data_IF_010959485260
#
_entry.id   IF_010959485260
#
_cell.length_a   1.000
_cell.length_b   1.000
_cell.length_c   1.000
_cell.angle_alpha   90.00
_cell.angle_beta   90.00
_cell.angle_gamma   90.00
#
_symmetry.space_group_name_H-M   'P 1'
#
loop_
_entity.id
_entity.type
_entity.pdbx_description
1 polymer ?
#
# COMPACT_ATOMS: atom_id res chain seq x y z
N UNK A 1 -43.85 -14.28 -6.60
CA UNK A 1 -43.84 -13.22 -5.80
C UNK A 1 -43.02 -11.50 -6.05
N UNK A 2 -44.29 -10.93 -5.23
CA UNK A 2 -43.82 -9.32 -5.28
C UNK A 2 -42.29 -9.47 -4.54
N UNK A 3 -41.73 -8.65 -5.31
CA UNK A 3 -40.57 -8.03 -4.96
C UNK A 3 -40.34 -6.88 -3.79
N UNK A 4 -39.47 -7.72 -2.53
CA UNK A 4 -39.47 -6.70 -1.41
C UNK A 4 -39.24 -4.92 -2.08
N UNK A 5 -39.89 -3.98 -1.88
CA UNK A 5 -38.81 -2.56 -2.37
C UNK A 5 -37.45 -2.40 -1.68
N UNK A 6 -37.18 -1.75 -2.22
CA UNK A 6 -36.00 -1.36 -2.08
C UNK A 6 -35.41 -0.40 -0.45
N UNK A 7 -36.64 0.33 -0.43
CA UNK A 7 -36.55 0.79 0.67
C UNK A 7 -37.27 0.10 2.08
N UNK A 8 -37.75 -0.68 1.84
CA UNK A 8 -37.69 -1.92 2.91
C UNK A 8 -36.66 -2.97 3.12
N UNK A 9 -35.75 -3.51 1.99
CA UNK A 9 -34.20 -3.52 2.21
C UNK A 9 -33.63 -2.50 3.32
N UNK A 10 -33.62 -1.61 2.47
CA UNK A 10 -32.29 -0.60 2.74
C UNK A 10 -33.18 0.83 3.54
N UNK A 11 -33.78 0.77 4.77
CA UNK A 11 -34.69 1.70 5.05
C UNK A 11 -33.84 2.98 5.36
N UNK A 12 -32.32 3.29 5.44
CA UNK A 12 -31.58 4.26 5.71
C UNK A 12 -32.26 5.48 6.88
N UNK A 13 -32.09 4.87 8.20
CA UNK A 13 -32.00 4.96 8.92
C UNK A 13 -30.66 5.56 9.91
N UNK A 14 -30.72 6.43 9.95
CA UNK A 14 -29.23 7.25 10.47
C UNK A 14 -28.40 7.49 9.76
N UNK A 15 -29.12 7.67 8.12
CA UNK A 15 -27.98 7.92 7.16
C UNK A 15 -28.16 9.40 7.23
N UNK A 16 -27.05 10.06 7.27
CA UNK A 16 -26.61 11.41 6.48
C UNK A 16 -27.98 11.96 5.29
N UNK A 17 -28.24 12.72 5.08
CA UNK A 17 -29.15 13.59 3.86
C UNK A 17 -28.15 13.05 2.82
N UNK A 18 -26.78 13.89 2.96
CA UNK A 18 -26.46 13.24 1.42
C UNK A 18 -26.16 11.65 1.12
N UNK A 19 -25.76 10.95 2.31
CA UNK A 19 -25.78 9.70 2.07
C UNK A 19 -26.63 9.00 1.35
N UNK A 20 -27.91 9.70 1.69
CA UNK A 20 -29.42 9.05 1.25
C UNK A 20 -29.45 9.37 -0.22
N UNK A 21 -28.96 10.49 -0.82
CA UNK A 21 -28.81 11.04 -2.06
C UNK A 21 -27.95 10.16 -3.24
N UNK A 22 -26.78 9.98 -2.53
CA UNK A 22 -25.61 8.98 -3.13
C UNK A 22 -25.94 7.19 -3.23
N UNK A 23 -26.99 6.65 -2.52
CA UNK A 23 -27.68 5.64 -2.10
C UNK A 23 -28.95 5.52 -3.32
N UNK A 24 -29.57 6.96 -3.34
CA UNK A 24 -30.52 6.74 -4.09
C UNK A 24 -30.30 6.37 -5.80
N UNK A 25 -28.96 7.60 -5.79
CA UNK A 25 -28.10 7.50 -7.29
C UNK A 25 -27.85 6.36 -7.58
N UNK A 26 -26.80 5.34 -6.56
CA UNK A 26 -26.21 4.10 -6.59
C UNK A 26 -27.64 3.44 -7.12
N UNK A 27 -28.78 3.22 -6.27
CA UNK A 27 -29.64 2.22 -6.42
C UNK A 27 -30.40 2.30 -7.91
N UNK A 28 -30.61 3.71 -8.23
CA UNK A 28 -31.20 3.99 -9.64
C UNK A 28 -30.46 3.44 -10.74
N UNK A 29 -29.29 3.86 -10.53
CA UNK A 29 -28.18 2.96 -11.54
C UNK A 29 -27.75 1.58 -11.57
N UNK A 30 -27.89 1.06 -10.71
CA UNK A 30 -28.29 -0.53 -10.46
C UNK A 30 -29.18 -1.14 -11.41
N UNK A 31 -30.14 -0.30 -10.83
CA UNK A 31 -31.97 -0.74 -11.47
C UNK A 31 -32.42 -0.55 -12.45
N UNK A 32 -31.60 0.38 -13.29
CA UNK A 32 -32.58 1.25 -14.75
C UNK A 32 -32.33 -0.05 -15.67
N UNK A 33 -33.81 0.05 -15.97
CA UNK A 33 -33.85 -0.46 -17.05
C UNK A 33 -33.95 -0.42 -18.78
N UNK A 34 -33.63 1.17 -18.65
CA UNK A 34 -33.53 1.76 -19.77
C UNK A 34 -31.49 1.65 -19.88
N UNK A 35 -31.14 1.37 -18.99
CA UNK A 35 -29.27 1.44 -19.10
C UNK A 35 -29.10 0.27 -18.35
N UNK A 36 -29.16 -1.10 -18.66
CA UNK A 36 -29.09 -2.16 -17.29
C UNK A 36 -27.96 -2.26 -17.21
N UNK A 37 -26.89 -2.16 -15.70
CA UNK A 37 -25.80 -1.99 -15.42
C UNK A 37 -24.90 -3.31 -15.63
N UNK A 38 -23.91 -3.36 -16.09
CA UNK A 38 -22.97 -4.20 -16.35
C UNK A 38 -22.95 -5.57 -15.43
N UNK A 39 -22.67 -5.66 -14.11
CA UNK A 39 -22.14 -6.08 -12.75
C UNK A 39 -24.17 -6.67 -12.72
N UNK A 40 -24.33 -8.33 -12.81
CA UNK A 40 -25.48 -8.76 -12.65
C UNK A 40 -24.96 -9.60 -11.26
N UNK A 41 -23.55 -9.54 -10.11
CA UNK A 41 -24.35 -10.06 -9.34
C UNK A 41 -24.19 -8.95 -8.19
N UNK A 42 -24.10 -7.77 -8.66
CA UNK A 42 -24.30 -6.37 -7.83
C UNK A 42 -25.71 -6.23 -7.86
N UNK A 43 -26.74 -6.41 -8.45
CA UNK A 43 -27.52 -6.14 -9.34
C UNK A 43 -28.58 -6.94 -8.74
N UNK A 44 -28.45 -8.05 -8.40
CA UNK A 44 -28.98 -9.11 -7.64
C UNK A 44 -28.48 -9.46 -6.09
N UNK A 45 -27.30 -9.07 -6.63
CA UNK A 45 -27.38 -8.31 -4.33
C UNK A 45 -27.73 -7.44 -3.92
N UNK A 46 -28.32 -6.12 -4.50
CA UNK A 46 -29.11 -4.89 -4.01
C UNK A 46 -30.56 -5.78 -4.02
N UNK A 47 -31.15 -6.25 -4.90
CA UNK A 47 -32.66 -6.79 -5.07
C UNK A 47 -32.51 -7.82 -3.99
N UNK A 48 -31.84 -8.53 -3.12
CA UNK A 48 -31.98 -9.62 -2.31
C UNK A 48 -31.60 -9.40 -1.38
N UNK A 49 -31.28 -7.52 -0.84
CA UNK A 49 -31.03 -7.16 0.56
C UNK A 49 -29.64 -7.46 1.09
N UNK A 50 -28.72 -8.37 0.31
CA UNK A 50 -27.68 -9.00 0.53
C UNK A 50 -26.29 -7.80 0.45
N UNK A 51 -26.72 -6.53 0.17
CA UNK A 51 -25.63 -5.76 0.39
C UNK A 51 -25.08 -4.88 1.57
N UNK A 52 -24.44 -3.95 2.23
CA UNK A 52 -24.30 -3.44 3.02
C UNK A 52 -23.71 -2.26 2.12
N UNK A 53 -23.65 -1.37 3.37
CA UNK A 53 -23.13 0.24 2.82
C UNK A 53 -22.59 0.42 4.76
N UNK A 54 -21.57 1.77 3.71
CA UNK A 54 -21.15 2.89 5.07
C UNK A 54 -21.24 4.09 4.51
N UNK A 55 -21.20 5.27 5.19
CA UNK A 55 -21.11 6.64 4.79
C UNK A 55 -19.99 6.82 5.46
N UNK A 56 -18.72 7.86 4.75
CA UNK A 56 -17.67 8.05 5.70
C UNK A 56 -17.61 9.82 5.24
N UNK A 57 -17.35 10.82 5.73
CA UNK A 57 -16.93 12.17 6.18
C UNK A 57 -15.73 12.10 5.23
N UNK A 58 -14.73 11.65 5.59
CA UNK A 58 -13.60 11.55 4.95
C UNK A 58 -12.57 10.59 4.71
N UNK A 59 -12.13 10.65 3.62
CA UNK A 59 -10.82 9.66 3.13
C UNK A 59 -9.41 9.64 3.84
N UNK A 60 -9.38 10.37 4.80
CA UNK A 60 -8.00 10.70 5.02
C UNK A 60 -7.98 10.95 6.57
N UNK A 61 -9.24 11.24 7.48
CA UNK A 61 -9.19 11.47 8.88
C UNK A 61 -9.16 10.58 9.17
N UNK A 62 -8.21 9.75 10.62
CA UNK A 62 -7.78 8.50 11.00
C UNK A 62 -9.27 7.92 11.21
N UNK A 63 -9.98 8.88 12.39
CA UNK A 63 -11.32 8.47 13.20
C UNK A 63 -12.30 7.47 12.13
N UNK A 64 -12.53 8.52 10.85
CA UNK A 64 -13.23 8.09 9.31
C UNK A 64 -12.71 7.37 9.19
N UNK A 65 -11.09 6.73 9.04
CA UNK A 65 -11.39 5.48 8.45
C UNK A 65 -11.23 4.20 9.69
N UNK A 66 -11.53 4.91 10.72
CA UNK A 66 -11.36 3.80 11.96
C UNK A 66 -12.76 3.42 11.88
N UNK A 67 -13.49 4.42 12.03
CA UNK A 67 -15.21 3.67 11.04
C UNK A 67 -15.23 2.92 10.23
N UNK A 68 -14.62 3.18 9.08
CA UNK A 68 -14.41 2.46 7.52
C UNK A 68 -14.26 0.81 8.06
N UNK A 69 -13.03 0.77 9.02
CA UNK A 69 -12.19 -0.45 9.06
C UNK A 69 -13.79 -1.30 10.06
N UNK A 70 -13.87 -0.65 11.29
CA UNK A 70 -14.82 -1.16 12.17
C UNK A 70 -16.15 -1.91 11.14
N UNK A 71 -16.70 -0.84 10.58
CA UNK A 71 -17.82 -1.52 9.42
C UNK A 71 -17.62 -2.44 8.41
N UNK A 72 -16.27 -2.44 7.86
CA UNK A 72 -15.77 -3.14 7.17
C UNK A 72 -15.42 -4.90 7.79
N UNK A 73 -15.23 -4.23 8.57
CA UNK A 73 -14.62 -5.86 10.07
C UNK A 73 -16.09 -6.72 9.82
N UNK A 74 -17.10 -6.05 10.47
CA UNK A 74 -18.66 -6.27 10.53
C UNK A 74 -18.75 -6.79 9.62
N UNK A 75 -18.96 -6.41 8.57
CA UNK A 75 -19.35 -7.04 7.24
C UNK A 75 -18.75 -8.44 7.22
N UNK A 76 -17.39 -8.46 7.14
CA UNK A 76 -15.91 -9.64 6.60
C UNK A 76 -17.10 -10.86 7.48
N UNK A 77 -17.24 -10.44 8.78
CA UNK A 77 -17.50 -11.25 9.67
C UNK A 77 -19.13 -11.88 9.66
N UNK A 78 -19.45 -10.97 8.93
CA UNK A 78 -21.39 -11.73 8.86
C UNK A 78 -21.69 -12.34 6.94
N UNK A 79 -20.65 -11.41 6.31
CA UNK A 79 -20.73 -11.54 4.99
C UNK A 79 -21.42 -12.84 4.07
N UNK A 80 -21.01 -14.33 4.91
CA UNK A 80 -21.39 -15.27 4.41
C UNK A 80 -23.07 -15.45 4.74
N UNK A 81 -23.65 -15.09 5.78
CA UNK A 81 -25.08 -15.09 5.89
C UNK A 81 -26.11 -14.39 5.26
N UNK A 82 -25.55 -13.58 4.44
CA UNK A 82 -25.72 -11.96 3.72
C UNK A 82 -26.55 -12.66 2.72
N UNK A 83 -26.05 -13.90 1.89
CA UNK A 83 -26.46 -14.42 0.60
C UNK A 83 -25.16 -14.51 -0.47
N UNK A 84 -25.07 -15.58 -1.60
CA UNK A 84 -24.48 -15.56 -2.24
C UNK A 84 -23.78 -14.60 -2.38
N UNK A 85 -24.68 -13.27 -2.96
CA UNK A 85 -23.99 -12.37 -4.14
C UNK A 85 -24.12 -11.10 -3.42
N UNK A 86 -22.75 -10.94 -2.21
CA UNK A 86 -22.87 -9.93 -1.37
C UNK A 86 -21.74 -9.10 -1.27
N UNK A 87 -21.48 -7.75 -1.23
CA UNK A 87 -20.59 -6.67 -1.00
C UNK A 87 -20.81 -5.60 -0.20
N UNK A 88 -19.68 -5.06 0.33
CA UNK A 88 -19.97 -3.62 0.97
C UNK A 88 -19.29 -2.70 0.48
N UNK A 89 -20.16 -1.50 -0.01
CA UNK A 89 -19.88 -0.13 -0.78
C UNK A 89 -19.89 0.84 -0.05
N UNK A 90 -18.72 1.37 0.55
CA UNK A 90 -18.34 2.60 0.82
C UNK A 90 -18.27 4.05 0.22
N UNK A 91 -19.40 4.65 0.92
CA UNK A 91 -19.49 5.83 0.34
C UNK A 91 -18.78 7.55 0.78
N UNK A 92 -17.87 8.29 0.23
CA UNK A 92 -17.17 9.24 1.21
C UNK A 92 -17.97 10.39 0.23
N UNK A 93 -18.33 11.26 1.67
CA UNK A 93 -18.76 12.38 1.46
C UNK A 93 -18.53 13.32 0.29
N UNK A 94 -19.30 13.64 -0.48
CA UNK A 94 -19.24 14.27 -1.98
C UNK A 94 -18.36 15.55 -1.10
N UNK A 95 -17.24 15.87 -2.01
CA UNK A 95 -16.23 16.61 -1.88
C UNK A 95 -16.63 18.14 -3.52
N UNK A 96 -15.71 19.05 -3.62
CA UNK A 96 -15.47 19.63 -4.71
C UNK A 96 -14.41 18.59 -5.25
N UNK A 97 -14.89 17.97 -6.91
CA UNK A 97 -14.51 16.93 -7.65
C UNK A 97 -13.15 17.20 -7.86
N UNK A 98 -12.51 16.33 -7.88
CA UNK A 98 -10.64 15.82 -7.67
C UNK A 98 -10.73 15.48 -9.53
N UNK A 99 -9.61 15.38 -9.83
CA UNK A 99 -8.93 14.80 -11.22
C UNK A 99 -8.76 13.33 -10.90
N UNK A 100 -8.66 12.43 -12.13
CA UNK A 100 -8.48 10.96 -12.32
C UNK A 100 -7.66 10.61 -11.09
N UNK A 101 -6.52 11.09 -11.50
CA UNK A 101 -4.94 10.96 -10.76
C UNK A 101 -5.17 10.87 -8.84
N UNK A 102 -5.76 12.36 -8.85
CA UNK A 102 -5.93 12.32 -7.09
C UNK A 102 -7.12 11.03 -6.67
N UNK A 103 -8.33 11.06 -7.34
CA UNK A 103 -9.09 9.84 -6.54
C UNK A 103 -8.35 8.65 -6.54
N UNK A 104 -7.32 8.16 -7.91
CA UNK A 104 -6.87 7.12 -7.88
C UNK A 104 -5.62 7.15 -6.56
N UNK A 105 -5.00 8.20 -5.78
CA UNK A 105 -4.30 8.50 -4.86
C UNK A 105 -5.05 8.56 -3.62
N UNK A 106 -6.52 8.87 -3.61
CA UNK A 106 -7.31 8.61 -2.76
C UNK A 106 -7.14 7.09 -2.26
N UNK A 107 -7.91 6.46 -3.29
CA UNK A 107 -8.66 4.81 -3.58
C UNK A 107 -7.23 4.56 -2.93
N UNK A 108 -6.01 4.35 -3.28
CA UNK A 108 -4.90 3.39 -2.65
C UNK A 108 -4.63 3.73 -1.01
N UNK A 109 -4.69 4.85 -0.52
CA UNK A 109 -4.44 5.86 0.59
C UNK A 109 -5.06 5.05 1.05
N UNK A 110 -6.91 4.69 1.24
CA UNK A 110 -7.82 4.14 1.70
C UNK A 110 -7.11 2.53 2.01
N UNK A 111 -7.11 2.09 1.40
CA UNK A 111 -6.59 0.54 1.38
C UNK A 111 -5.31 0.42 1.81
N UNK A 112 -4.45 0.98 1.83
CA UNK A 112 -3.30 1.16 2.77
C UNK A 112 -3.97 1.12 4.16
N UNK A 113 -4.32 2.46 4.96
CA UNK A 113 -4.79 3.16 5.94
C UNK A 113 -6.18 1.18 6.45
N UNK A 114 -6.30 0.74 5.90
CA UNK A 114 -7.24 -0.23 6.49
C UNK A 114 -6.39 -1.37 6.20
N UNK A 115 -5.24 -1.72 5.87
CA UNK A 115 -4.39 -2.87 6.06
C UNK A 115 -3.41 -2.56 7.26
N UNK A 116 -3.04 -1.01 7.71
CA UNK A 116 -2.53 -0.69 8.66
C UNK A 116 -3.36 -0.75 9.93
N UNK A 117 -4.40 -0.44 9.58
CA UNK A 117 -5.64 -0.88 10.78
C UNK A 117 -5.91 -2.41 10.88
N UNK A 118 -5.86 -2.81 10.76
CA UNK A 118 -6.47 -4.12 10.67
C UNK A 118 -5.30 -5.07 11.23
N UNK A 119 -6.27 -5.91 12.40
CA UNK A 119 -5.47 -6.77 13.40
C UNK A 119 -5.26 -7.96 12.95
N UNK A 120 -6.49 -8.48 12.20
CA UNK A 120 -5.68 -9.70 11.59
C UNK A 120 -4.68 -10.26 10.81
N UNK A 121 -3.82 -11.44 11.16
CA UNK A 121 -2.88 -11.54 10.32
C UNK A 121 -2.76 -12.05 8.77
N UNK A 122 -2.19 -11.24 7.62
CA UNK A 122 -2.59 -11.25 6.30
C UNK A 122 -2.42 -13.18 6.37
N UNK A 123 -3.32 -13.50 5.55
CA UNK A 123 -3.94 -15.00 4.80
C UNK A 123 -2.74 -15.84 4.34
N UNK A 124 -2.34 -17.17 5.38
CA UNK A 124 -1.32 -17.77 4.66
C UNK A 124 -0.83 -18.25 3.51
N UNK A 125 -2.12 -18.30 2.55
CA UNK A 125 -2.28 -18.99 1.41
C UNK A 125 -2.52 -17.78 0.39
N UNK A 126 -2.38 -16.53 0.31
CA UNK A 126 -2.37 -15.37 -0.02
C UNK A 126 -1.20 -14.57 -0.20
N UNK A 127 -0.54 -14.35 -1.33
CA UNK A 127 0.91 -13.92 -1.51
C UNK A 127 0.65 -12.13 -1.13
N UNK A 128 1.76 -11.54 -0.38
CA UNK A 128 1.95 -10.49 0.12
C UNK A 128 2.58 -9.75 -1.28
N UNK A 129 3.14 -9.82 -1.74
CA UNK A 129 3.71 -9.33 -2.67
C UNK A 129 2.89 -9.12 -3.95
N UNK A 130 2.33 -7.80 -4.12
CA UNK A 130 1.50 -7.49 -4.95
C UNK A 130 1.98 -7.77 -6.77
N UNK A 131 2.83 -8.35 -6.96
CA UNK A 131 3.09 -8.69 -8.39
C UNK A 131 3.17 -10.62 -8.38
N UNK A 132 2.67 -10.75 -7.52
CA UNK A 132 2.21 -12.38 -7.46
C UNK A 132 0.69 -12.01 -8.28
N UNK A 133 0.68 -12.92 -8.93
CA UNK A 133 -0.74 -13.10 -9.44
C UNK A 133 -1.58 -13.65 -8.95
N UNK A 134 -1.79 -14.31 -7.97
CA UNK A 134 -2.24 -15.05 -6.40
C UNK A 134 -2.73 -13.83 -5.94
N UNK A 135 -2.07 -12.67 -5.67
CA UNK A 135 -2.49 -11.24 -4.81
C UNK A 135 -3.36 -11.03 -5.06
N UNK A 136 -4.19 -10.82 -3.27
CA UNK A 136 -5.11 -9.97 -3.74
C UNK A 136 -5.00 -9.16 -2.36
N UNK A 137 -6.18 -8.03 -1.78
CA UNK A 137 -6.26 -7.38 -0.88
C UNK A 137 -6.91 -7.68 -0.05
N UNK A 138 -6.20 -8.09 1.38
CA UNK A 138 -6.86 -8.77 2.59
C UNK A 138 -7.53 -8.09 3.97
N UNK A 139 -8.30 -8.20 4.00
CA UNK A 139 -8.98 -7.42 5.58
C UNK A 139 -9.87 -8.47 6.06
N UNK A 140 -9.34 -8.41 7.75
CA UNK A 140 -9.67 -9.47 8.83
C UNK A 140 -9.98 -10.32 8.36
N UNK A 141 -8.48 -10.89 7.42
CA UNK A 141 -7.91 -12.83 7.14
C UNK A 141 -9.04 -12.78 5.96
N UNK A 142 -9.65 -12.13 5.29
CA UNK A 142 -10.61 -12.53 4.18
C UNK A 142 -9.95 -11.48 2.96
N UNK A 143 -9.58 -12.47 1.30
CA UNK A 143 -9.14 -11.64 0.41
C UNK A 143 -10.53 -11.11 -0.23
N UNK A 144 -10.16 -10.16 -0.69
CA UNK A 144 -11.17 -8.84 -1.01
C UNK A 144 -10.58 -8.25 -2.68
N UNK A 145 -11.80 -8.82 -3.60
CA UNK A 145 -11.92 -7.68 -4.82
C UNK A 145 -12.10 -6.35 -4.14
N UNK A 146 -11.82 -5.21 -4.76
CA UNK A 146 -11.92 -4.21 -4.91
C UNK A 146 -12.21 -3.65 -5.71
N UNK A 147 -13.11 -2.35 -5.63
CA UNK A 147 -13.53 -1.18 -6.55
C UNK A 147 -13.82 -0.57 -6.08
N UNK A 148 -13.01 0.69 -7.40
CA UNK A 148 -13.21 2.21 -7.18
C UNK A 148 -14.23 2.41 -8.43
N UNK A 149 -14.89 3.51 -8.02
CA UNK A 149 -16.11 4.44 -8.37
C UNK A 149 -15.80 5.96 -8.08
N UNK A 150 -15.66 6.72 -9.30
CA UNK A 150 -15.40 7.57 -9.17
C UNK A 150 -16.28 8.88 -10.06
N UNK A 151 -16.87 10.66 -9.35
CA UNK A 151 -17.41 11.41 -10.43
C UNK A 151 -17.58 11.27 -11.55
N UNK A 152 -15.52 11.62 -11.61
CA UNK A 152 -15.00 12.02 -12.99
C UNK A 152 -14.85 10.92 -14.23
N UNK A 153 -15.61 9.68 -14.12
CA UNK A 153 -15.33 8.67 -15.27
C UNK A 153 -16.58 9.10 -16.09
N UNK A 154 -16.29 9.28 -16.97
CA UNK A 154 -17.04 10.05 -18.39
C UNK A 154 -17.02 8.63 -19.60
N UNK A 155 -15.75 8.00 -19.83
CA UNK A 155 -15.80 7.28 -20.54
C UNK A 155 -16.27 5.26 -20.10
N UNK A 156 -15.85 5.03 -19.30
CA UNK A 156 -16.42 3.72 -18.20
C UNK A 156 -17.32 4.40 -17.19
N UNK A 157 -18.46 4.50 -17.71
CA UNK A 157 -20.33 4.62 -16.81
C UNK A 157 -19.82 3.69 -16.19
N UNK A 158 -19.21 2.43 -16.16
CA UNK A 158 -19.62 1.37 -15.45
C UNK A 158 -18.69 1.70 -14.10
N UNK A 159 -17.51 3.01 -13.73
CA UNK A 159 -16.89 3.22 -13.36
C UNK A 159 -17.12 4.21 -12.56
N UNK A 160 -18.50 4.83 -13.09
CA UNK A 160 -19.06 6.07 -12.55
C UNK A 160 -20.11 6.00 -11.28
N UNK A 161 -19.87 7.09 -10.67
CA UNK A 161 -20.95 7.12 -9.20
C UNK A 161 -21.03 8.29 -8.90
N UNK A 162 -22.57 8.98 -8.59
CA UNK A 162 -22.48 10.55 -8.15
C UNK A 162 -21.42 10.87 -7.10
N UNK A 163 -20.56 9.76 -6.35
CA UNK A 163 -19.59 10.08 -4.74
C UNK A 163 -17.98 9.46 -5.79
N UNK A 164 -17.06 9.64 -4.49
CA UNK A 164 -16.19 8.55 -4.62
C UNK A 164 -16.96 7.65 -3.52
N UNK A 165 -16.37 6.53 -4.33
CA UNK A 165 -17.30 5.43 -3.65
C UNK A 165 -16.52 4.01 -3.89
N UNK A 166 -16.09 3.38 -2.42
CA UNK A 166 -15.14 1.94 -2.63
C UNK A 166 -15.98 0.59 -2.55
N UNK A 167 -15.95 -0.16 -3.32
CA UNK A 167 -17.11 -1.34 -3.50
C UNK A 167 -16.31 -2.63 -2.68
N UNK A 168 -16.14 -3.29 -1.97
CA UNK A 168 -15.40 -4.76 -1.10
C UNK A 168 -16.16 -5.46 -1.04
N UNK A 169 -15.62 -6.73 -2.13
CA UNK A 169 -16.71 -7.88 -2.77
C UNK A 169 -15.29 -8.89 -2.15
N UNK A 170 -15.85 -9.49 -0.92
CA UNK A 170 -14.78 -11.02 -0.82
C UNK A 170 -14.70 -11.99 -1.94
N UNK A 171 -13.55 -12.98 -2.37
CA UNK A 171 -12.63 -13.47 -3.58
C UNK A 171 -14.35 -14.85 -3.50
N UNK A 172 -14.80 -15.33 -2.03
CA UNK A 172 -15.62 -16.48 -2.27
C UNK A 172 -17.20 -15.99 -3.07
N UNK A 173 -17.48 -14.74 -3.18
CA UNK A 173 -18.69 -14.69 -3.74
C UNK A 173 -18.19 -15.31 -5.62
N UNK A 174 -17.13 -14.93 -5.81
CA UNK A 174 -16.69 -15.70 -7.30
C UNK A 174 -16.47 -16.91 -7.34
N UNK A 175 -16.73 -17.91 -6.31
CA UNK A 175 -16.91 -19.44 -6.19
C UNK A 175 -17.52 -19.92 -7.55
N UNK A 176 -17.34 -21.08 -8.15
CA UNK A 176 -17.48 -20.96 -9.10
C UNK A 176 -17.94 -20.54 -10.59
N UNK A 177 -17.36 -19.05 -10.30
CA UNK A 177 -17.37 -18.29 -11.39
C UNK A 177 -15.90 -18.33 -11.87
N UNK A 178 -15.24 -19.21 -12.33
CA UNK A 178 -13.93 -19.10 -12.86
C UNK A 178 -13.54 -19.58 -14.35
N UNK A 179 -12.43 -19.57 -14.73
CA UNK A 179 -12.40 -20.14 -16.21
C UNK A 179 -12.29 -21.72 -17.07
N UNK A 180 -12.93 -22.40 -15.92
CA UNK A 180 -13.05 -23.87 -15.99
C UNK A 180 -14.12 -24.30 -16.31
N UNK A 181 -15.33 -23.20 -15.10
CA UNK A 181 -16.78 -23.50 -15.16
C UNK A 181 -17.37 -22.85 -16.52
N UNK A 182 -18.18 -23.68 -16.98
CA UNK A 182 -18.92 -23.27 -18.11
C UNK A 182 -20.27 -22.08 -17.98
N UNK A 183 -20.24 -22.35 -16.53
CA UNK A 183 -21.50 -20.99 -16.09
C UNK A 183 -20.00 -20.01 -15.86
N UNK A 184 -19.16 -19.76 -15.22
CA UNK A 184 -18.16 -18.87 -15.13
C UNK A 184 -18.13 -18.20 -16.77
N UNK A 185 -18.01 -19.13 -17.37
CA UNK A 185 -17.37 -18.62 -18.99
C UNK A 185 -18.76 -17.76 -19.05
N UNK A 186 -19.91 -18.06 -19.08
CA UNK A 186 -20.69 -17.63 -19.33
C UNK A 186 -20.95 -16.39 -18.83
N UNK A 187 -21.32 -16.03 -17.44
CA UNK A 187 -20.90 -14.81 -16.96
C UNK A 187 -20.38 -13.93 -17.01
N UNK A 188 -18.71 -14.22 -17.58
CA UNK A 188 -18.08 -13.37 -17.99
C UNK A 188 -18.15 -12.84 -18.88
N UNK A 189 -18.60 -13.59 -20.02
CA UNK A 189 -18.97 -13.15 -21.36
C UNK A 189 -20.24 -12.37 -21.44
N UNK A 190 -21.41 -12.22 -20.56
CA UNK A 190 -22.67 -11.47 -20.37
C UNK A 190 -22.24 -10.04 -19.95
N UNK A 191 -21.22 -10.42 -18.83
CA UNK A 191 -20.28 -9.23 -18.42
C UNK A 191 -20.00 -8.25 -19.15
N UNK A 192 -19.18 -8.51 -19.98
CA UNK A 192 -18.19 -8.27 -21.30
C UNK A 192 -19.07 -7.52 -22.13
N UNK A 193 -20.14 -8.60 -22.69
CA UNK A 193 -20.87 -7.94 -23.50
C UNK A 193 -21.88 -6.75 -22.85
N UNK A 194 -22.30 -6.82 -21.87
CA UNK A 194 -22.74 -5.91 -21.52
C UNK A 194 -21.92 -3.85 -21.19
N UNK A 195 -20.59 -4.53 -20.53
CA UNK A 195 -19.69 -3.42 -20.54
C UNK A 195 -19.81 -2.38 -21.88
N UNK A 196 -19.46 -3.70 -23.09
CA UNK A 196 -19.55 -3.01 -24.49
C UNK A 196 -19.95 -2.11 -24.91
N UNK A 197 -21.44 -2.24 -24.36
CA UNK A 197 -23.17 -1.40 -24.49
C UNK A 197 -22.70 -0.31 -23.77
N UNK A 198 -22.43 0.04 -22.36
CA UNK A 198 -22.43 0.25 -21.18
C UNK A 198 -21.39 1.57 -21.27
N UNK A 199 -20.21 1.68 -21.97
CA UNK A 199 -19.24 1.87 -21.60
C UNK A 199 -19.17 2.82 -23.00
N UNK A 200 -18.62 4.00 -23.23
CA UNK A 200 -18.12 4.20 -24.43
C UNK A 200 -16.36 4.04 -24.82
N UNK A 201 -15.81 3.33 -23.94
CA UNK A 201 -14.27 2.79 -24.65
C UNK A 201 -14.43 1.19 -24.25
N UNK A 202 -13.43 0.62 -24.88
CA UNK A 202 -13.54 -0.64 -25.01
C UNK A 202 -13.28 -1.30 -23.44
N UNK A 203 -13.85 -2.58 -22.95
CA UNK A 203 -13.22 -3.10 -21.76
C UNK A 203 -11.57 -3.60 -21.70
N UNK A 204 -11.66 -2.99 -20.27
CA UNK A 204 -10.04 -2.88 -19.61
C UNK A 204 -9.14 -4.07 -20.50
N UNK A 205 -7.96 -4.30 -20.81
CA UNK A 205 -7.44 -5.19 -21.19
C UNK A 205 -6.62 -6.21 -19.68
N UNK A 206 -6.82 -5.68 -18.64
CA UNK A 206 -6.30 -6.21 -17.31
C UNK A 206 -7.43 -6.71 -16.73
N UNK A 207 -8.82 -6.93 -17.08
CA UNK A 207 -9.72 -7.40 -17.04
C UNK A 207 -10.24 -8.86 -17.30
N UNK A 208 -9.63 -9.54 -16.07
CA UNK A 208 -9.00 -11.19 -16.46
C UNK A 208 -9.42 -11.90 -15.59
N UNK A 209 -9.21 -13.12 -15.63
CA UNK A 209 -9.10 -14.01 -14.27
C UNK A 209 -8.64 -14.15 -13.54
N UNK A 210 -8.73 -14.06 -12.04
CA UNK A 210 -7.95 -14.25 -10.97
C UNK A 210 -6.97 -15.68 -11.05
N UNK A 211 -5.43 -15.13 -10.38
CA UNK A 211 -4.58 -16.34 -10.19
C UNK A 211 -4.32 -16.31 -12.26
N UNK A 212 -4.15 -15.38 -13.54
CA UNK A 212 -3.89 -15.39 -14.46
C UNK A 212 -2.69 -15.02 -14.51
N UNK A 213 -1.57 -16.19 -15.04
CA UNK A 213 0.13 -15.42 -14.60
C UNK A 213 0.06 -14.36 -15.27
N UNK A 214 -0.07 -13.61 -16.02
CA UNK A 214 -0.03 -12.70 -17.05
C UNK A 214 -0.73 -11.73 -16.38
N UNK A 215 -1.50 -11.53 -15.81
CA UNK A 215 -2.02 -10.32 -15.06
C UNK A 215 -1.74 -9.86 -13.64
N UNK A 216 -1.80 -9.04 -13.05
CA UNK A 216 -2.20 -8.65 -11.61
C UNK A 216 -3.57 -8.21 -11.24
N UNK A 217 -3.77 -9.06 -10.10
CA UNK A 217 -5.54 -8.38 -9.74
C UNK A 217 -5.28 -7.01 -8.92
N UNK A 218 -4.76 -6.73 -8.74
CA UNK A 218 -4.70 -5.23 -8.39
C UNK A 218 -4.62 -3.75 -9.53
N UNK A 219 -4.67 -4.51 -10.68
CA UNK A 219 -4.67 -3.55 -12.09
C UNK A 219 -5.81 -3.56 -12.43
N UNK A 220 -6.82 -4.51 -11.21
CA UNK A 220 -8.44 -4.73 -11.82
C UNK A 220 -9.02 -3.65 -10.92
N UNK A 221 -8.69 -3.34 -10.09
CA UNK A 221 -9.21 -1.97 -8.81
C UNK A 221 -9.66 -0.95 -8.69
N UNK A 222 -8.58 -0.01 -9.64
CA UNK A 222 -8.97 0.67 -10.52
C UNK A 222 -8.52 0.86 -11.39
N UNK A 223 -9.78 1.53 -12.20
CA UNK A 223 -9.55 1.57 -13.76
C UNK A 223 -9.85 2.94 -14.35
N UNK A 224 -8.72 3.67 -15.01
CA UNK A 224 -8.84 4.85 -15.26
C UNK A 224 -9.79 4.73 -17.09
N UNK A 225 -10.45 5.67 -17.04
CA UNK A 225 -10.84 6.27 -18.19
C UNK A 225 -10.68 5.64 -20.19
N UNK A 226 -8.97 5.97 -19.94
CA UNK A 226 -7.97 5.58 -21.22
C UNK A 226 -7.44 3.91 -19.94
N UNK A 227 -7.66 3.03 -21.55
CA UNK A 227 -6.75 1.94 -21.51
C UNK A 227 -5.14 1.73 -21.40
N UNK A 228 -4.29 3.09 -21.32
CA UNK A 228 -2.83 3.39 -21.35
C UNK A 228 -2.61 3.51 -19.68
N UNK A 229 -3.30 3.81 -19.71
CA UNK A 229 -2.75 4.34 -17.81
C UNK A 229 -2.81 3.29 -16.85
N UNK A 230 -2.08 2.54 -17.11
CA UNK A 230 -1.97 1.23 -16.15
C UNK A 230 -0.63 1.56 -15.06
N UNK A 231 -1.08 1.56 -13.90
CA UNK A 231 0.33 1.51 -13.33
C UNK A 231 1.64 0.66 -13.41
N UNK A 232 2.63 1.24 -13.17
CA UNK A 232 4.05 0.48 -13.52
C UNK A 232 4.16 -0.79 -12.21
N UNK A 233 3.78 -0.57 -10.88
CA UNK A 233 4.11 -1.19 -9.87
C UNK A 233 2.30 -0.87 -8.96
N UNK A 234 2.11 -1.46 -7.97
CA UNK A 234 0.99 -1.66 -7.18
C UNK A 234 1.84 -0.85 -6.22
N UNK A 235 0.65 0.61 -6.05
CA UNK A 235 0.71 1.13 -4.94
C UNK A 235 0.20 1.17 -3.47
N UNK A 236 -0.23 -0.22 -3.46
CA UNK A 236 -0.11 -0.89 -1.74
C UNK A 236 0.98 -1.30 -1.30
N UNK A 237 1.85 -0.96 -0.22
CA UNK A 237 2.30 -0.85 0.59
C UNK A 237 2.58 -2.31 1.72
N UNK A 238 1.68 -3.61 1.40
CA UNK A 238 2.06 -4.64 2.37
C UNK A 238 3.27 -4.92 2.98
N UNK A 239 4.49 -5.23 1.76
CA UNK A 239 5.35 -5.27 2.05
C UNK A 239 6.56 -4.67 3.13
N UNK A 240 5.93 -3.42 2.74
CA UNK A 240 6.84 -2.18 3.82
C UNK A 240 6.98 -2.67 4.94
N UNK A 241 6.00 -3.31 5.54
CA UNK A 241 5.18 -2.97 6.91
C UNK A 241 6.05 -4.25 7.68
N UNK A 242 6.30 -5.17 6.77
CA UNK A 242 7.14 -6.80 7.76
C UNK A 242 8.59 -6.07 8.03
N UNK A 243 9.25 -5.33 7.09
CA UNK A 243 10.56 -5.21 7.25
C UNK A 243 10.69 -4.19 8.11
N UNK A 244 9.92 -3.53 8.91
CA UNK A 244 9.28 -2.90 9.88
C UNK A 244 9.08 -3.90 10.97
N UNK A 245 10.29 -4.10 12.14
CA UNK A 245 9.98 -5.29 12.77
C UNK A 245 8.18 -4.46 13.75
N UNK A 246 7.32 -4.71 14.38
CA UNK A 246 6.31 -4.16 15.09
C UNK A 246 6.83 -4.71 16.41
N UNK A 247 7.35 -3.68 17.16
CA UNK A 247 7.57 -3.37 18.71
C UNK A 247 5.99 -3.08 19.03
N UNK A 248 6.01 -4.17 20.18
CA UNK A 248 4.59 -2.90 21.05
C UNK A 248 5.47 -1.53 21.48
N UNK A 249 4.67 -0.74 21.33
CA UNK A 249 4.80 0.50 21.82
C UNK A 249 4.18 0.27 23.31
N UNK A 250 5.35 0.19 24.19
CA UNK A 250 5.34 0.49 25.45
C UNK A 250 6.43 1.50 25.80
N UNK A 251 6.27 2.12 26.40
CA UNK A 251 7.13 3.96 26.97
C UNK A 251 7.94 3.34 27.99
N UNK A 252 9.02 2.75 27.55
CA UNK A 252 9.98 2.72 28.48
C UNK A 252 10.90 3.56 28.35
N UNK A 253 11.51 4.06 29.07
CA UNK A 253 12.39 4.97 28.97
C UNK A 253 14.12 4.51 29.27
N UNK A 254 14.26 3.21 28.82
CA UNK A 254 16.21 2.72 28.68
C UNK A 254 15.72 1.32 27.76
N UNK A 255 15.82 2.39 26.61
CA UNK A 255 15.78 1.55 25.12
C UNK A 255 16.94 0.99 24.50
N UNK A 256 17.53 -0.29 24.64
CA UNK A 256 18.75 -0.89 24.67
C UNK A 256 18.98 -0.88 22.73
N UNK A 257 20.12 -0.19 22.69
CA UNK A 257 19.69 -0.50 20.95
C UNK A 257 21.32 -1.37 20.73
N UNK A 258 20.82 -2.15 19.86
CA UNK A 258 21.77 -3.35 19.29
C UNK A 258 21.74 -3.41 17.09
N UNK A 259 23.68 -3.66 17.15
CA UNK A 259 23.31 -3.40 15.76
C UNK A 259 23.94 -4.83 15.39
N UNK A 260 23.62 -4.96 13.63
CA UNK A 260 24.48 -6.45 12.99
C UNK A 260 25.82 -6.29 13.29
N UNK A 261 26.55 -5.06 13.36
CA UNK A 261 28.01 -4.91 13.32
C UNK A 261 28.57 -5.32 14.27
N UNK A 262 29.36 -5.21 14.73
CA UNK A 262 30.60 -5.17 16.07
C UNK A 262 30.33 -3.60 16.03
N UNK A 263 29.80 -3.31 17.35
CA UNK A 263 30.20 -1.80 17.97
C UNK A 263 31.24 -1.20 19.16
N UNK A 264 31.81 -2.51 19.11
CA UNK A 264 32.78 -2.40 20.78
C UNK A 264 34.02 -2.76 19.42
N UNK A 265 34.80 -1.04 19.31
CA UNK A 265 36.35 -0.81 19.04
C UNK A 265 36.84 0.46 19.96
N UNK A 266 38.01 0.11 19.79
CA UNK A 266 38.96 0.88 20.07
C UNK A 266 39.67 1.72 20.08
N UNK A 267 39.98 1.58 18.74
CA UNK A 267 40.77 1.84 17.78
C UNK A 267 40.38 2.01 16.35
N UNK A 268 40.76 3.24 15.59
CA UNK A 268 40.66 3.29 14.38
C UNK A 268 40.83 2.46 13.19
N UNK A 269 39.73 1.85 12.70
CA UNK A 269 40.23 0.96 11.59
C UNK A 269 39.83 1.02 10.67
N UNK A 270 40.27 0.43 8.83
CA UNK A 270 39.88 0.57 7.89
C UNK A 270 39.71 -0.74 6.82
N UNK A 271 38.86 -1.31 7.38
CA UNK A 271 37.96 -2.60 6.68
C UNK A 271 38.29 -2.53 5.22
N UNK A 272 38.89 -3.33 4.38
CA UNK A 272 38.95 -3.67 2.67
C UNK A 272 38.02 -4.63 2.45
N UNK A 273 37.56 -3.65 1.19
CA UNK A 273 36.54 -4.70 0.19
C UNK A 273 35.54 -5.36 0.99
N UNK A 274 35.00 -4.96 1.99
CA UNK A 274 33.50 -5.15 2.77
C UNK A 274 32.40 -5.55 1.77
N UNK A 275 32.09 -4.94 0.75
CA UNK A 275 31.38 -4.68 -0.58
C UNK A 275 29.78 -4.25 -0.20
N UNK A 276 29.04 -4.43 -0.76
CA UNK A 276 27.69 -4.33 -0.74
C UNK A 276 27.19 -3.07 -1.62
N UNK A 277 26.00 -3.52 -1.78
CA UNK A 277 24.85 -2.43 -2.18
C UNK A 277 24.40 -1.59 -1.29
N UNK A 278 23.97 -0.36 -1.57
CA UNK A 278 23.24 0.59 -0.87
C UNK A 278 21.95 0.35 0.51
N UNK A 279 21.26 -0.72 -0.32
CA UNK A 279 20.42 -1.43 0.90
C UNK A 279 21.17 -2.30 1.63
N UNK A 280 21.70 -3.31 0.96
CA UNK A 280 22.57 -4.52 2.48
C UNK A 280 23.40 -3.51 3.07
N UNK A 281 24.26 -2.34 3.14
CA UNK A 281 24.82 -1.72 3.48
C UNK A 281 24.36 -0.44 4.70
N UNK A 282 23.03 -0.22 4.30
CA UNK A 282 22.30 0.31 5.30
C UNK A 282 21.25 -0.77 6.50
N UNK A 283 21.28 -1.77 5.53
CA UNK A 283 20.21 -2.78 6.20
C UNK A 283 21.85 -3.39 7.27
N UNK A 284 22.71 -3.40 6.72
CA UNK A 284 23.92 -3.91 8.26
C UNK A 284 24.29 -3.20 9.01
N UNK A 285 23.86 -1.96 8.78
CA UNK A 285 24.53 0.00 9.74
C UNK A 285 23.05 -0.19 10.71
N UNK A 286 21.93 -0.26 10.19
CA UNK A 286 20.76 -0.40 10.93
C UNK A 286 20.55 -1.02 12.10
N UNK A 287 20.01 -0.60 13.45
CA UNK A 287 20.14 -1.05 14.61
C UNK A 287 18.58 -2.04 14.32
N UNK A 288 19.16 -3.00 14.72
CA UNK A 288 18.66 -4.81 14.90
C UNK A 288 17.33 -4.67 16.62
N UNK A 289 17.71 -3.87 16.94
CA UNK A 289 16.69 -3.21 18.64
C UNK A 289 16.89 -1.63 19.26
N UNK A 290 16.07 -1.14 18.91
CA UNK A 290 16.33 0.24 19.49
C UNK A 290 15.71 0.90 18.31
N UNK A 291 15.76 2.20 18.51
CA UNK A 291 15.58 3.37 17.72
C UNK A 291 16.99 4.12 17.13
N UNK A 292 17.29 3.63 15.72
CA UNK A 292 18.39 4.70 15.20
C UNK A 292 18.65 5.22 13.77
N UNK A 293 19.53 5.68 13.16
CA UNK A 293 19.76 6.09 12.02
C UNK A 293 20.84 5.95 11.64
N UNK A 294 20.90 6.32 10.08
CA UNK A 294 22.11 5.90 9.04
C UNK A 294 22.33 7.41 8.21
N UNK A 295 22.89 8.29 7.92
CA UNK A 295 23.03 8.91 6.87
C UNK A 295 23.71 8.77 5.66
N UNK A 296 23.22 9.20 4.76
CA UNK A 296 23.56 8.51 3.16
C UNK A 296 24.44 9.82 2.71
N UNK A 297 25.43 10.35 2.66
CA UNK A 297 26.03 11.47 2.23
C UNK A 297 26.82 11.36 0.88
N UNK A 298 26.51 12.18 -0.04
CA UNK A 298 27.28 12.13 -1.58
C UNK A 298 28.08 13.42 -1.33
N UNK A 299 29.62 13.65 -1.15
CA UNK A 299 30.88 14.75 -1.33
C UNK A 299 30.97 15.09 -2.60
N UNK A 300 30.90 16.65 -2.90
CA UNK A 300 31.66 16.90 -4.24
C UNK A 300 32.80 17.07 -4.05
N UNK A 301 33.17 16.82 -6.00
CA UNK A 301 34.78 16.47 -5.92
C UNK A 301 35.57 17.45 -5.02
N UNK A 302 36.68 16.89 -4.29
CA UNK A 302 37.54 17.48 -3.38
C UNK A 302 37.22 18.41 -2.57
N UNK A 303 35.35 17.99 -1.61
CA UNK A 303 35.06 18.48 -0.76
C UNK A 303 35.83 18.20 0.62
N UNK A 304 36.67 18.95 1.53
CA UNK A 304 36.92 18.68 2.63
C UNK A 304 36.14 19.02 3.80
N UNK A 305 36.12 18.30 4.48
CA UNK A 305 35.58 18.06 6.29
C UNK A 305 36.92 18.49 6.83
N UNK A 306 37.01 19.40 7.44
CA UNK A 306 38.07 20.02 8.56
C UNK A 306 38.42 18.68 9.40
N UNK A 307 39.40 18.88 10.74
CA UNK A 307 39.56 17.77 11.54
C UNK A 307 38.60 18.50 12.53
N UNK A 308 38.06 17.14 13.04
CA UNK A 308 36.85 17.45 14.37
C UNK A 308 36.93 16.09 14.78
N UNK A 309 35.97 15.86 16.34
CA UNK A 309 35.77 15.08 16.79
C UNK A 309 34.44 14.61 17.37
N UNK A 310 33.63 13.90 17.37
CA UNK A 310 32.74 13.31 17.75
C UNK A 310 32.23 12.47 19.29
N UNK A 311 31.18 12.69 20.43
CA UNK A 311 31.06 11.83 21.91
C UNK A 311 30.96 10.24 21.66
N UNK A 312 30.54 10.28 20.31
CA UNK A 312 29.86 8.53 19.87
C UNK A 312 30.82 7.85 18.72
N UNK A 313 30.90 6.35 18.89
CA UNK A 313 31.39 5.94 17.73
C UNK A 313 30.66 5.77 16.61
N UNK A 314 31.66 5.86 15.17
CA UNK A 314 30.90 6.22 13.90
C UNK A 314 31.64 4.68 12.69
N UNK A 315 30.48 4.60 12.22
CA UNK A 315 31.14 3.60 11.41
C UNK A 315 31.00 4.23 9.33
N UNK A 316 31.90 4.45 8.48
CA UNK A 316 31.36 4.44 7.40
C UNK A 316 31.61 3.68 6.63
N UNK A 317 30.95 3.46 5.61
CA UNK A 317 31.36 2.76 4.49
C UNK A 317 30.60 3.23 3.04
N UNK A 318 32.24 3.46 2.01
CA UNK A 318 31.85 3.55 0.50
C UNK A 318 31.32 3.01 -0.38
N UNK A 319 30.05 4.08 -1.11
CA UNK A 319 29.69 3.27 -2.10
C UNK A 319 29.56 3.65 -3.28
N UNK A 320 30.70 4.56 -3.56
CA UNK A 320 31.09 4.67 -4.65
C UNK A 320 32.41 6.67 -4.95
N UNK A 321 33.31 6.24 -5.92
CA UNK A 321 33.66 7.62 -5.47
C UNK A 321 35.44 7.14 -4.24
N UNK A 322 35.84 8.13 -4.09
CA UNK A 322 37.04 8.01 -3.38
C UNK A 322 36.97 8.74 -2.08
N UNK A 323 37.26 8.82 -1.09
CA UNK A 323 37.72 9.84 0.46
C UNK A 323 39.13 9.28 1.10
N UNK A 324 39.62 10.09 1.48
CA UNK A 324 40.76 10.28 2.01
C UNK A 324 40.47 10.45 3.52
N UNK A 325 40.93 9.41 4.43
CA UNK A 325 40.95 10.46 5.96
C UNK A 325 41.94 10.34 6.05
N UNK A 326 41.93 11.63 7.31
CA UNK A 326 43.54 11.81 8.09
C UNK A 326 43.00 11.66 9.74
N UNK A 327 43.35 10.21 10.25
CA UNK A 327 43.70 9.67 11.44
C UNK A 327 45.35 9.68 11.86
N UNK A 328 45.60 10.66 13.35
CA UNK A 328 46.40 11.09 14.12
C UNK A 328 47.58 10.68 13.03
N UNK A 329 47.52 11.72 12.02
CA UNK A 329 48.44 12.64 11.10
C UNK A 329 48.42 11.10 10.45
N UNK A 330 47.78 10.07 9.73
CA UNK A 330 47.72 8.84 9.01
C UNK A 330 47.10 9.15 7.92
N UNK A 331 47.34 9.45 6.20
CA UNK A 331 46.18 9.33 5.51
C UNK A 331 46.10 8.13 5.14
N UNK A 332 44.77 7.82 4.87
CA UNK A 332 43.97 6.44 4.16
C UNK A 332 43.30 6.95 2.88
N UNK A 333 43.23 6.49 1.89
CA UNK A 333 42.80 6.73 0.72
C UNK A 333 41.86 5.01 0.56
N UNK A 334 40.26 5.46 0.26
CA UNK A 334 39.43 4.88 0.92
C UNK A 334 38.57 4.65 -0.82
N UNK A 335 37.86 3.42 -0.64
CA UNK A 335 37.02 3.03 -2.17
C UNK A 335 35.95 2.24 -2.09
N UNK A 336 35.31 2.11 -2.88
CA UNK A 336 33.73 1.19 -2.86
C UNK A 336 34.47 -0.11 -2.33
N UNK A 337 33.19 0.00 -1.32
CA UNK A 337 33.25 -1.42 -0.54
C UNK A 337 34.16 -1.37 0.65
N UNK A 338 34.59 -0.48 0.91
CA UNK A 338 35.95 0.08 2.13
C UNK A 338 34.66 0.46 2.81
N UNK A 339 35.28 0.11 4.63
CA UNK A 339 34.65 0.41 6.15
C UNK A 339 35.25 0.69 6.55
N UNK A 340 35.28 2.19 7.35
CA UNK A 340 35.76 3.01 8.67
C UNK A 340 35.00 3.15 9.59
N UNK A 341 36.10 2.36 10.78
CA UNK A 341 35.24 2.67 11.96
C UNK A 341 35.98 3.25 13.15
N UNK A 342 35.75 4.54 13.45
CA UNK A 342 36.10 5.26 14.28
C UNK A 342 35.80 5.89 15.65
N UNK A 343 36.19 5.11 16.72
CA UNK A 343 36.09 5.42 18.51
C UNK A 343 35.66 6.59 18.69
N UNK A 344 35.12 7.17 19.50
CA UNK A 344 34.05 7.98 20.29
C UNK A 344 35.68 8.71 20.45
N UNK A 345 35.75 10.16 20.38
CA UNK A 345 36.75 11.18 20.55
C UNK A 345 37.99 10.97 19.76
N UNK A 346 37.93 10.06 18.82
CA UNK A 346 38.74 9.89 17.43
C UNK A 346 38.91 11.75 16.64
N UNK A 347 39.95 12.16 16.52
CA UNK A 347 40.27 13.28 16.16
C UNK A 347 40.50 12.68 14.19
N UNK A 348 39.80 13.54 13.63
CA UNK A 348 40.12 13.02 12.12
C UNK A 348 39.43 14.29 10.93
N UNK A 349 39.71 14.03 10.13
CA UNK A 349 39.35 14.94 8.65
C UNK A 349 39.55 14.15 7.12
N UNK A 350 38.27 14.78 6.72
CA UNK A 350 38.53 13.73 5.46
C UNK A 350 38.67 14.82 3.91
N UNK A 351 38.34 14.58 2.88
CA UNK A 351 39.10 14.90 1.42
C UNK A 351 38.57 13.70 0.79
N UNK A 352 37.40 14.27 0.12
CA UNK A 352 36.13 13.73 -1.31
C UNK A 352 37.86 13.70 -2.50
N UNK A 353 38.20 12.51 -3.49
CA UNK A 353 38.18 12.26 -4.48
C UNK A 353 38.00 12.85 -5.72
N UNK A 354 38.82 13.11 -6.92
CA UNK A 354 38.11 13.89 -7.87
C UNK A 354 37.34 13.86 -8.55
N UNK A 355 36.23 12.60 -8.58
CA UNK A 355 34.86 12.36 -8.46
C UNK A 355 33.81 12.29 -7.42
N UNK A 356 33.97 13.35 -6.39
CA UNK A 356 33.38 13.32 -5.24
C UNK A 356 33.59 11.87 -4.49
N UNK A 357 32.16 11.45 -3.66
CA UNK A 357 31.94 10.41 -2.95
C UNK A 357 30.70 10.02 -2.41
N UNK A 358 30.33 9.21 -2.63
CA UNK A 358 29.04 8.47 -2.08
C UNK A 358 29.18 7.52 -0.76
N UNK A 359 28.80 7.92 0.23
CA UNK A 359 29.03 6.66 1.64
C UNK A 359 27.96 6.74 2.57
N UNK A 360 28.18 5.99 3.36
CA UNK A 360 26.86 5.60 4.30
C UNK A 360 27.61 5.82 5.78
N UNK A 361 26.59 6.18 6.28
CA UNK A 361 27.45 7.08 7.87
C UNK A 361 26.57 6.35 8.45
N UNK A 362 27.07 5.33 10.06
CA UNK A 362 26.50 5.26 11.24
C UNK A 362 27.16 5.60 12.06
N UNK A 363 26.19 6.57 13.01
CA UNK A 363 26.17 7.21 14.40
C UNK A 363 25.51 6.53 15.52
N UNK A 364 26.82 5.62 16.27
CA UNK A 364 26.00 4.42 17.20
C UNK A 364 25.88 5.03 18.77
N UNK A 365 24.53 4.74 18.87
CA UNK A 365 24.28 5.42 20.13
C UNK A 365 24.84 4.20 21.00
N UNK A 366 25.19 4.66 22.13
CA UNK A 366 25.46 4.37 23.70
C UNK A 366 24.12 3.15 24.36
N UNK A 367 25.15 1.83 24.67
CA UNK A 367 24.19 1.38 25.15
C UNK A 367 23.77 2.16 26.67
N UNK A 368 23.32 2.64 26.96
CA UNK A 368 23.16 2.94 28.45
C UNK A 368 21.96 2.00 29.23
N UNK A 369 22.94 1.50 30.16
CA UNK A 369 22.29 0.72 31.37
C UNK A 369 21.48 1.05 32.13
#
# INVERSE_FOLDING_TARGET
MARTPIKQLYPLTNVPTWGKKVFQSFADDLLSEDNPFPCILGVEGLKKGSLRFCFIDSWNKEEDIKELAFHLRKYVEESRDLGKNTSFVAFFQPEETQTMQVYEKQFWSVLNALHEIDSEPWPADIPMDPDNHLWEFCFNGEPIFVVCNTPVHEKRSSRKAATFMITFQPRWVFDGINSDSIAGKAIKKMVRDRLVRYDTVAPHPELSWYGDKETREWKQYFLADENNQVPAQCPFHAAMQQQAPQAPVENNVNEYVKYRVETAFDEAAFERNVGGTLQEVVDSLLPVEGTGYVEVQTDAPNKAHPSHTHPTNEILHILNGSITFTVDDVETECFPGDRIYLPKGTVHSSVSGPEGCLYVIAILKENTL
#
